data_IF_007980224955
#
_entry.id   IF_007980224955
#
_cell.length_a   1.000
_cell.length_b   1.000
_cell.length_c   1.000
_cell.angle_alpha   90.00
_cell.angle_beta   90.00
_cell.angle_gamma   90.00
#
_symmetry.space_group_name_H-M   'P 1'
#
loop_
_entity.id
_entity.type
_entity.pdbx_description
1 polymer ?
#
# COMPACT_ATOMS: atom_id res chain seq x y z
N UNK A 1 -3.70 -10.57 -12.92
CA UNK A 1 -3.16 -9.33 -13.44
C UNK A 1 -2.73 -8.49 -12.01
N UNK A 2 -1.61 -9.24 -11.30
CA UNK A 2 -2.33 -9.34 -9.77
C UNK A 2 -1.40 -8.25 -8.78
N UNK A 3 -0.81 -7.55 -9.76
CA UNK A 3 0.52 -6.46 -8.62
C UNK A 3 0.01 -4.72 -8.91
N UNK A 4 -0.68 -4.98 -10.26
CA UNK A 4 -1.18 -3.40 -10.72
C UNK A 4 -1.79 -2.51 -8.86
N UNK A 5 -2.67 -3.53 -8.56
CA UNK A 5 -3.26 -2.96 -7.30
C UNK A 5 -2.27 -2.48 -6.03
N UNK A 6 -1.80 -3.22 -5.76
CA UNK A 6 -0.57 -2.47 -5.34
C UNK A 6 -0.02 -0.96 -5.41
N UNK A 7 0.11 -0.75 -6.44
CA UNK A 7 0.99 0.16 -6.94
C UNK A 7 -0.02 1.38 -7.28
N UNK A 8 -1.40 0.94 -7.45
CA UNK A 8 -3.06 1.87 -7.60
C UNK A 8 -2.55 2.23 -5.53
N UNK A 9 -2.67 1.29 -5.18
CA UNK A 9 -3.18 1.36 -3.44
C UNK A 9 -1.73 2.26 -2.94
N UNK A 10 -0.68 1.78 -2.72
CA UNK A 10 0.21 2.75 -2.94
C UNK A 10 0.64 3.95 -3.32
N UNK A 11 0.02 4.26 -4.50
CA UNK A 11 -0.04 5.63 -5.06
C UNK A 11 -1.17 6.25 -4.00
N UNK A 12 -1.76 6.02 -3.98
CA UNK A 12 -3.30 6.55 -3.46
C UNK A 12 -2.84 7.16 -1.87
N UNK A 13 -2.59 5.76 -1.22
CA UNK A 13 -1.45 6.20 0.40
C UNK A 13 -1.14 6.92 0.48
N UNK A 14 0.31 7.07 -0.43
CA UNK A 14 1.51 7.71 -0.52
C UNK A 14 0.56 9.84 -1.12
N UNK A 15 -0.26 9.67 -1.79
CA UNK A 15 -0.43 10.79 -2.74
C UNK A 15 -0.15 12.25 -1.65
N UNK A 16 -0.37 12.16 -0.31
CA UNK A 16 -0.51 13.26 0.42
C UNK A 16 0.90 13.33 1.18
N UNK A 17 1.34 12.24 1.40
CA UNK A 17 2.63 12.40 1.69
C UNK A 17 4.24 12.69 0.71
N UNK A 18 3.72 12.15 -0.80
CA UNK A 18 4.34 12.96 -1.69
C UNK A 18 3.69 14.26 -2.09
N UNK A 19 3.27 14.43 -1.83
CA UNK A 19 2.76 16.07 -2.12
C UNK A 19 3.49 17.15 -1.26
N UNK A 20 4.11 16.24 -0.12
CA UNK A 20 5.05 17.60 0.77
C UNK A 20 6.41 17.30 -0.10
N UNK A 21 7.10 18.68 0.77
CA UNK A 21 8.52 18.78 -0.09
C UNK A 21 9.07 17.53 0.44
N UNK A 22 10.15 17.39 0.26
CA UNK A 22 11.40 16.24 0.25
C UNK A 22 12.10 15.65 1.69
N UNK A 23 11.98 17.41 2.14
CA UNK A 23 12.33 17.79 3.77
C UNK A 23 11.58 17.59 4.99
N UNK A 24 10.37 17.79 4.55
CA UNK A 24 9.32 17.23 5.28
C UNK A 24 8.34 15.67 5.15
N UNK A 25 9.04 15.23 4.39
CA UNK A 25 8.83 13.61 3.97
C UNK A 25 9.65 12.62 5.15
N UNK A 26 8.63 12.40 6.58
CA UNK A 26 9.09 11.68 7.19
C UNK A 26 9.16 10.21 7.08
N UNK A 27 11.21 9.31 6.99
CA UNK A 27 10.90 8.24 6.48
C UNK A 27 10.06 6.72 7.21
N UNK A 28 9.89 7.45 8.49
CA UNK A 28 9.55 6.21 8.72
C UNK A 28 8.17 5.73 8.36
N UNK A 29 7.29 7.00 8.16
CA UNK A 29 5.67 7.16 8.00
C UNK A 29 5.75 6.77 6.32
N UNK A 30 6.80 6.94 5.68
CA UNK A 30 6.62 6.19 4.07
C UNK A 30 6.69 4.51 4.10
N UNK A 31 7.48 4.25 5.09
CA UNK A 31 7.73 3.01 5.38
C UNK A 31 6.77 1.92 5.84
N UNK A 32 5.70 2.94 7.04
CA UNK A 32 4.72 2.40 7.07
C UNK A 32 3.65 2.07 6.35
N UNK A 33 2.98 3.41 5.73
CA UNK A 33 2.44 3.30 4.42
C UNK A 33 2.74 2.41 2.88
N UNK A 34 4.09 1.86 3.16
CA UNK A 34 4.27 0.85 2.07
C UNK A 34 4.06 -0.54 2.61
N UNK A 35 3.90 -1.09 4.24
CA UNK A 35 3.91 -2.03 4.77
C UNK A 35 2.53 -2.02 4.28
N UNK A 36 1.47 -0.78 4.70
CA UNK A 36 -0.07 -1.26 4.43
C UNK A 36 -0.36 -1.79 3.33
N UNK A 37 0.10 -0.66 2.50
CA UNK A 37 0.17 -0.67 0.67
C UNK A 37 0.34 -2.46 0.93
N UNK A 38 1.24 -2.79 1.17
CA UNK A 38 1.43 -4.47 0.41
C UNK A 38 0.73 -5.64 1.39
N UNK A 39 0.14 -5.12 2.70
CA UNK A 39 -1.19 -6.02 3.07
C UNK A 39 -2.12 -5.45 2.37
N UNK A 40 -2.35 -4.60 2.29
CA UNK A 40 -4.13 -4.71 1.27
C UNK A 40 -3.93 -5.34 0.02
N UNK A 41 -2.40 -5.48 -0.55
CA UNK A 41 -2.59 -5.94 -1.62
C UNK A 41 -2.59 -7.70 -1.66
N UNK A 42 -1.84 -7.96 -0.51
CA UNK A 42 -1.54 -9.51 -0.70
C UNK A 42 -3.23 -10.18 -0.28
N UNK A 43 -3.60 -9.27 1.06
CA UNK A 43 -5.32 -9.73 1.13
C UNK A 43 -6.00 -9.46 -0.14
N UNK A 44 -6.25 -8.89 -0.93
CA UNK A 44 -6.88 -8.82 -2.59
C UNK A 44 -6.66 -10.61 -2.97
N UNK A 45 -4.97 -11.08 -2.90
CA UNK A 45 -4.40 -11.89 -3.46
C UNK A 45 -4.76 -13.02 -2.50
N UNK A 46 -4.92 -13.45 -1.44
CA UNK A 46 -5.06 -14.25 -0.52
C UNK A 46 -6.06 -15.35 -1.38
N UNK A 47 -5.69 -16.50 -1.71
CA UNK A 47 -6.94 -17.68 -2.55
C UNK A 47 -7.86 -18.36 -1.26
N UNK A 48 -7.20 -18.23 -0.23
CA UNK A 48 -8.11 -19.16 0.66
C UNK A 48 -9.04 -18.18 1.27
N UNK A 49 -9.71 -16.77 0.85
CA UNK A 49 -10.79 -15.78 1.83
C UNK A 49 -11.82 -16.27 0.84
N UNK A 50 -11.91 -17.31 0.12
CA UNK A 50 -13.41 -18.33 -0.86
C UNK A 50 -13.45 -19.52 0.19
N UNK A 51 -12.29 -19.76 1.04
CA UNK A 51 -12.69 -21.02 1.71
C UNK A 51 -13.00 -21.17 3.00
N UNK A 52 -13.57 -20.20 3.82
CA UNK A 52 -14.19 -19.94 4.97
C UNK A 52 -15.58 -19.93 4.69
N UNK A 53 -16.03 -21.00 4.52
CA UNK A 53 -17.86 -21.36 4.76
C UNK A 53 -17.73 -22.49 5.76
#
# INVERSE_FOLDING_TARGET
MDKGDFFVHFMDLTEEELKKPVDDIVPPRLEALLELALRMSTANTDPFKDDLK
#
